data_IF_711296219017
#
_entry.id   IF_711296219017
#
_cell.length_a   1.000
_cell.length_b   1.000
_cell.length_c   1.000
_cell.angle_alpha   90.00
_cell.angle_beta   90.00
_cell.angle_gamma   90.00
#
_symmetry.space_group_name_H-M   'P 1'
#
loop_
_entity.id
_entity.type
_entity.pdbx_description
1 polymer ?
#
# COMPACT_ATOMS: atom_id res chain seq x y z
N UNK A 1 12.61 19.12 25.91
CA UNK A 1 12.66 17.57 24.92
C UNK A 1 13.06 17.90 23.05
N UNK A 2 14.04 17.34 23.52
CA UNK A 2 14.34 17.54 21.98
C UNK A 2 13.37 16.93 20.70
N UNK A 3 13.98 17.55 19.43
CA UNK A 3 13.09 17.41 18.30
C UNK A 3 13.28 15.38 17.87
N UNK A 4 14.54 15.26 18.05
CA UNK A 4 14.76 14.36 18.03
C UNK A 4 13.60 12.83 18.82
N UNK A 5 13.98 13.47 20.42
CA UNK A 5 12.59 12.82 21.41
C UNK A 5 11.57 12.34 21.13
N UNK A 6 10.72 14.39 20.42
CA UNK A 6 9.59 14.17 20.17
C UNK A 6 9.47 13.14 19.09
N UNK A 7 10.21 13.13 17.76
CA UNK A 7 9.94 12.25 17.01
C UNK A 7 10.07 10.47 17.21
N UNK A 8 10.72 9.94 17.77
CA UNK A 8 10.92 8.71 18.73
C UNK A 8 9.71 8.00 19.34
N UNK A 9 9.35 9.21 20.55
CA UNK A 9 7.92 8.93 21.01
C UNK A 9 6.63 8.52 20.41
N UNK A 10 7.02 9.54 19.23
CA UNK A 10 6.02 9.29 18.16
C UNK A 10 5.62 8.34 17.41
N UNK A 11 6.68 7.44 16.98
CA UNK A 11 6.98 6.66 16.24
C UNK A 11 6.62 5.10 17.19
N UNK A 12 7.07 5.43 18.58
CA UNK A 12 6.71 4.28 18.96
C UNK A 12 5.18 4.47 19.77
N UNK A 13 4.69 5.85 20.07
CA UNK A 13 3.25 5.34 19.89
C UNK A 13 2.77 5.30 18.84
N UNK A 14 2.71 5.06 17.83
CA UNK A 14 2.19 5.07 16.30
C UNK A 14 2.76 3.18 16.44
N UNK A 15 3.58 2.58 16.57
CA UNK A 15 3.71 1.37 16.50
C UNK A 15 3.40 0.37 17.61
N UNK A 16 2.93 1.20 19.10
CA UNK A 16 2.07 0.69 19.54
C UNK A 16 0.61 0.66 19.32
N UNK A 17 -0.01 1.44 19.32
CA UNK A 17 -1.32 1.68 18.56
C UNK A 17 -1.55 0.94 17.01
N UNK A 18 -1.25 0.31 16.09
CA UNK A 18 -0.79 -0.69 15.60
C UNK A 18 -0.96 -2.12 16.34
N UNK A 19 -0.13 -1.82 16.92
CA UNK A 19 0.23 -3.47 18.26
C UNK A 19 -1.07 -3.97 18.53
N UNK A 20 -1.77 -3.08 19.01
CA UNK A 20 -3.46 -3.24 20.07
C UNK A 20 -4.46 -3.07 18.42
N UNK A 21 -4.49 -2.55 17.81
CA UNK A 21 -5.77 -2.56 17.27
C UNK A 21 -5.53 -2.82 15.62
N UNK A 22 -4.38 -3.28 15.33
CA UNK A 22 -4.11 -4.27 13.87
C UNK A 22 -3.91 -5.44 13.79
N UNK A 23 -3.14 -5.81 15.52
CA UNK A 23 -2.46 -7.38 15.36
C UNK A 23 -3.39 -8.66 14.76
N UNK A 24 -4.64 -8.61 15.20
CA UNK A 24 -5.97 -9.30 15.36
C UNK A 24 -5.51 -9.74 13.60
N UNK A 25 -5.75 -8.60 12.92
CA UNK A 25 -6.48 -8.48 11.32
C UNK A 25 -4.82 -8.46 10.41
N UNK A 26 -3.91 -8.27 11.51
CA UNK A 26 -2.37 -8.73 10.63
C UNK A 26 -1.95 -9.80 11.03
N UNK A 27 -2.37 -10.88 12.08
CA UNK A 27 -2.45 -12.03 12.19
C UNK A 27 -2.96 -13.34 11.27
N UNK A 28 -4.46 -12.62 11.33
CA UNK A 28 -5.62 -13.61 9.99
C UNK A 28 -4.81 -13.56 8.99
N UNK A 29 -4.83 -12.63 8.35
CA UNK A 29 -4.04 -12.38 7.04
C UNK A 29 -3.12 -12.85 6.85
N UNK A 30 -2.09 -13.00 7.80
CA UNK A 30 -0.84 -13.53 7.65
C UNK A 30 -0.94 -15.12 7.20
N UNK A 31 -2.14 -15.97 7.77
CA UNK A 31 -2.13 -16.98 7.73
C UNK A 31 -2.98 -17.40 6.55
N UNK A 32 -3.97 -16.52 6.15
CA UNK A 32 -4.26 -16.09 4.46
C UNK A 32 -3.47 -16.50 3.59
N UNK A 33 -2.35 -15.78 3.40
CA UNK A 33 -1.10 -15.55 2.69
C UNK A 33 -0.28 -16.85 2.96
N UNK A 34 -0.41 -17.45 4.11
CA UNK A 34 0.84 -18.96 4.35
C UNK A 34 0.06 -19.43 4.10
N UNK A 35 -1.69 -19.60 3.44
CA UNK A 35 -2.30 -21.03 2.73
C UNK A 35 -2.38 -20.89 1.43
N UNK A 36 -2.28 -19.80 0.59
CA UNK A 36 -1.89 -18.83 -0.77
C UNK A 36 -0.77 -19.43 -1.34
N UNK A 37 0.47 -19.30 -0.46
CA UNK A 37 2.33 -19.62 -0.73
C UNK A 37 1.98 -21.37 -0.46
N UNK A 38 1.18 -21.98 0.38
CA UNK A 38 1.14 -23.37 0.49
C UNK A 38 0.48 -23.94 -0.77
N UNK A 39 -0.47 -23.62 -1.13
CA UNK A 39 -1.00 -23.89 -2.67
C UNK A 39 -0.08 -23.11 -3.85
N UNK A 40 1.02 -23.24 -3.46
CA UNK A 40 1.40 -22.43 -4.97
C UNK A 40 1.09 -21.28 -5.70
N UNK A 41 0.51 -20.25 -4.71
CA UNK A 41 0.59 -18.71 -4.88
C UNK A 41 2.07 -18.12 -5.22
N UNK A 42 1.61 -16.55 -5.43
CA UNK A 42 2.58 -15.58 -5.66
C UNK A 42 1.57 -14.80 -4.86
N UNK A 43 2.70 -14.30 -4.05
CA UNK A 43 2.30 -12.96 -3.31
C UNK A 43 2.60 -11.62 -4.44
N UNK A 44 1.79 -11.04 -4.92
CA UNK A 44 2.07 -9.90 -6.00
C UNK A 44 2.40 -8.23 -4.59
N UNK A 45 2.79 -7.42 -4.98
CA UNK A 45 3.04 -6.32 -4.59
C UNK A 45 2.78 -5.10 -5.27
N UNK A 46 2.37 -4.06 -4.94
CA UNK A 46 2.16 -3.08 -5.55
C UNK A 46 1.96 -1.49 -5.26
N UNK A 47 2.66 -0.21 -5.69
CA UNK A 47 2.30 0.68 -5.08
C UNK A 47 2.95 1.77 -6.29
N UNK A 48 2.34 3.10 -5.91
CA UNK A 48 2.85 4.31 -6.84
C UNK A 48 4.22 5.05 -5.92
N UNK A 49 4.68 6.21 -6.93
CA UNK A 49 5.68 6.64 -5.96
C UNK A 49 6.16 6.31 -5.16
N UNK A 50 6.80 6.82 -3.73
CA UNK A 50 7.56 6.11 -2.69
C UNK A 50 6.92 4.85 -2.05
N UNK A 51 6.00 4.20 -2.25
CA UNK A 51 4.96 2.77 -1.94
C UNK A 51 5.79 1.75 -2.87
N UNK A 52 5.87 2.03 -3.73
CA UNK A 52 6.94 1.23 -4.26
C UNK A 52 8.26 0.41 -3.87
N UNK A 53 8.72 1.26 -3.13
CA UNK A 53 9.66 0.70 -2.72
C UNK A 53 9.66 -0.78 -1.68
N UNK A 54 8.11 -0.35 -1.00
CA UNK A 54 7.88 -1.35 0.07
C UNK A 54 7.89 -3.21 -1.20
N UNK A 55 7.74 -2.93 -1.90
CA UNK A 55 7.52 -4.14 -3.09
C UNK A 55 8.84 -4.78 -3.77
N UNK A 56 10.08 -3.59 -3.53
CA UNK A 56 11.66 -3.34 -4.11
C UNK A 56 11.75 -4.24 -2.56
N UNK A 57 11.87 -3.99 -1.45
CA UNK A 57 12.26 -4.16 -0.28
C UNK A 57 12.40 -5.27 0.14
N UNK A 58 11.30 -6.39 0.10
CA UNK A 58 10.74 -7.39 0.53
C UNK A 58 11.33 -8.37 -0.77
N UNK A 59 11.38 -7.65 -1.81
CA UNK A 59 11.55 -8.67 -3.24
C UNK A 59 13.11 -9.30 -3.11
N UNK A 60 13.55 -10.38 -3.16
CA UNK A 60 14.94 -11.13 -3.34
C UNK A 60 16.05 -10.55 -2.38
N UNK A 61 15.55 -10.78 -1.36
CA UNK A 61 16.12 -10.39 -0.08
C UNK A 61 16.96 -11.49 0.77
N UNK A 62 18.29 -11.34 1.25
CA UNK A 62 18.39 -12.48 2.38
C UNK A 62 17.13 -12.79 3.38
N UNK A 63 16.47 -13.90 4.17
CA UNK A 63 15.46 -13.57 4.44
C UNK A 63 14.04 -13.59 4.37
N UNK A 64 14.26 -12.99 3.38
CA UNK A 64 12.76 -13.01 2.63
C UNK A 64 12.28 -13.97 1.82
N UNK A 65 10.68 -13.86 1.61
CA UNK A 65 10.24 -14.81 1.62
C UNK A 65 9.95 -15.20 -0.32
N UNK A 66 9.93 -16.32 -0.61
CA UNK A 66 10.45 -16.69 -2.32
C UNK A 66 9.36 -16.50 -3.15
N UNK A 67 7.74 -16.57 -2.88
CA UNK A 67 6.86 -16.76 -3.71
C UNK A 67 6.35 -15.04 -3.22
N UNK A 68 7.58 -14.02 -3.52
CA UNK A 68 7.02 -12.37 -3.79
C UNK A 68 7.37 -12.03 -4.78
N UNK A 69 6.23 -11.21 -5.58
CA UNK A 69 6.64 -10.41 -6.40
C UNK A 69 6.49 -8.77 -6.35
N UNK A 70 7.24 -8.11 -7.11
CA UNK A 70 6.97 -6.72 -7.39
C UNK A 70 5.98 -6.77 -8.49
N UNK A 71 5.04 -5.84 -8.95
CA UNK A 71 4.86 -5.07 -9.64
C UNK A 71 5.40 -3.88 -9.89
N UNK A 72 6.36 -3.75 -10.71
CA UNK A 72 6.88 -2.16 -11.34
C UNK A 72 6.39 -1.94 -12.30
N UNK A 73 5.62 -0.77 -12.44
CA UNK A 73 5.48 0.00 -13.81
C UNK A 73 6.23 1.06 -13.56
N UNK A 74 6.83 1.35 -14.48
CA UNK A 74 8.07 2.48 -14.49
C UNK A 74 7.41 3.89 -14.59
N UNK A 75 6.40 4.31 -15.40
CA UNK A 75 5.72 5.39 -15.31
C UNK A 75 5.11 5.82 -13.73
N UNK A 76 4.81 5.02 -13.31
CA UNK A 76 4.76 5.35 -11.54
C UNK A 76 5.63 5.25 -10.84
N UNK A 77 6.86 5.27 -11.07
CA UNK A 77 7.65 4.78 -10.15
C UNK A 77 8.61 6.14 -9.88
N UNK A 78 9.11 6.82 -8.86
CA UNK A 78 9.67 7.89 -8.75
C UNK A 78 11.12 8.51 -9.49
N UNK A 79 12.04 7.11 -9.83
CA UNK A 79 13.45 7.39 -10.61
C UNK A 79 13.06 7.77 -11.81
N UNK A 80 11.94 7.50 -12.69
CA UNK A 80 11.46 7.52 -13.95
C UNK A 80 10.92 9.24 -13.86
N UNK A 81 10.25 9.77 -13.18
CA UNK A 81 10.05 10.94 -12.93
C UNK A 81 9.17 11.70 -11.62
N UNK A 82 9.25 12.30 -11.08
CA UNK A 82 8.04 12.60 -9.78
C UNK A 82 6.86 13.36 -10.36
N UNK A 83 7.13 14.00 -11.05
CA UNK A 83 5.97 14.95 -11.94
C UNK A 83 4.97 13.86 -12.73
N UNK A 84 5.48 12.91 -13.51
CA UNK A 84 5.27 11.68 -14.22
C UNK A 84 4.33 10.65 -13.28
N UNK A 85 5.17 10.54 -12.40
CA UNK A 85 4.75 9.55 -11.39
C UNK A 85 3.34 9.86 -10.67
N UNK A 86 3.80 11.02 -10.64
CA UNK A 86 2.00 11.85 -9.42
C UNK A 86 1.00 12.25 -10.85
N UNK A 87 1.43 12.42 -12.01
CA UNK A 87 0.23 12.43 -13.20
C UNK A 87 -0.76 11.38 -13.43
N UNK A 88 0.12 9.81 -13.70
CA UNK A 88 -0.21 8.55 -14.15
C UNK A 88 -0.96 8.02 -13.27
N UNK A 89 -0.67 8.45 -11.83
CA UNK A 89 -0.97 7.62 -10.75
C UNK A 89 -2.38 8.14 -10.48
N UNK A 90 -2.69 9.15 -10.76
CA UNK A 90 -4.36 9.90 -10.88
C UNK A 90 -5.77 9.31 -12.54
N UNK A 91 -4.55 9.39 -13.44
CA UNK A 91 -5.38 8.68 -14.56
C UNK A 91 -6.29 7.54 -13.93
N UNK A 92 -7.94 7.60 -14.32
CA UNK A 92 -8.34 6.54 -14.15
C UNK A 92 -7.97 5.37 -15.38
N UNK A 93 -8.58 3.99 -15.14
CA UNK A 93 -8.05 2.72 -16.08
C UNK A 93 -6.61 2.67 -16.81
N UNK A 94 -5.61 3.75 -15.94
CA UNK A 94 -4.40 3.73 -16.66
C UNK A 94 -3.41 1.83 -16.82
N UNK A 95 -4.01 1.52 -15.23
CA UNK A 95 -2.78 0.79 -14.66
C UNK A 95 -3.63 -0.98 -15.59
N UNK A 96 -4.67 -1.26 -15.68
CA UNK A 96 -5.35 -2.53 -16.12
C UNK A 96 -4.10 -3.13 -17.41
N UNK A 97 -3.77 -2.26 -18.48
CA UNK A 97 -3.39 -2.98 -19.55
C UNK A 97 -1.59 -3.12 -18.74
N UNK A 98 -1.12 -2.56 -17.64
CA UNK A 98 0.02 -2.93 -17.56
C UNK A 98 -0.28 -4.02 -16.27
N UNK A 99 -1.49 -4.41 -15.78
CA UNK A 99 -1.20 -5.13 -14.55
C UNK A 99 -1.74 -7.33 -15.37
N UNK A 100 -2.02 -6.65 -17.20
CA UNK A 100 -2.22 -8.21 -18.15
C UNK A 100 -0.82 -9.30 -17.74
N UNK A 101 0.65 -8.23 -17.63
CA UNK A 101 1.10 -8.83 -17.99
C UNK A 101 2.31 -10.27 -16.98
N UNK A 102 1.13 -9.65 -15.81
CA UNK A 102 1.60 -10.14 -14.65
C UNK A 102 0.78 -11.74 -14.22
N UNK A 103 -0.23 -12.27 -15.15
CA UNK A 103 -0.70 -13.09 -14.64
C UNK A 103 -1.63 -13.34 -13.37
N UNK A 104 -2.00 -12.33 -12.73
CA UNK A 104 -2.66 -13.00 -11.35
C UNK A 104 -3.55 -13.78 -11.28
N UNK A 105 -3.98 -14.48 -10.51
CA UNK A 105 -5.28 -15.67 -10.75
C UNK A 105 -5.58 -15.59 -9.06
N UNK A 106 -6.73 -16.27 -9.49
CA UNK A 106 -7.59 -16.74 -7.98
C UNK A 106 -6.57 -17.75 -7.45
N UNK A 107 -5.45 -18.02 -7.22
CA UNK A 107 -4.77 -18.56 -6.55
C UNK A 107 -3.45 -17.35 -5.91
N UNK A 108 -3.78 -16.31 -5.99
CA UNK A 108 -2.90 -15.47 -5.65
C UNK A 108 -3.06 -14.07 -4.71
N UNK A 109 -2.44 -13.48 -4.56
CA UNK A 109 -2.82 -12.75 -3.60
C UNK A 109 -1.98 -10.97 -4.57
N UNK A 110 -2.90 -9.89 -3.83
CA UNK A 110 -2.33 -8.77 -4.57
C UNK A 110 -2.40 -7.90 -3.01
N UNK A 111 -1.23 -7.35 -2.67
CA UNK A 111 -1.06 -6.49 -1.64
C UNK A 111 -1.06 -5.30 -2.25
N UNK A 112 -1.87 -4.30 -2.38
CA UNK A 112 -1.79 -2.53 -2.51
C UNK A 112 -1.47 -1.62 -1.46
N UNK A 113 0.19 -0.71 -1.29
CA UNK A 113 0.66 -0.09 -0.72
C UNK A 113 -0.43 1.47 -1.42
N UNK A 114 -1.18 2.31 -0.53
CA UNK A 114 -0.68 3.12 -0.92
C UNK A 114 -1.46 4.48 0.58
N UNK A 115 -0.85 5.15 0.63
CA UNK A 115 -0.83 5.97 2.33
C UNK A 115 -2.36 6.47 1.89
N UNK A 116 -2.41 7.68 1.10
CA UNK A 116 -3.97 8.55 1.10
C UNK A 116 -4.90 7.01 0.48
N UNK A 117 -4.63 6.29 -0.15
CA UNK A 117 -5.79 5.37 -0.83
C UNK A 117 -6.94 6.00 -1.68
N UNK A 118 -6.33 7.21 -2.09
CA UNK A 118 -8.02 7.89 -2.73
C UNK A 118 -7.34 8.24 -4.66
N UNK A 119 -6.01 7.56 -4.95
CA UNK A 119 -5.78 7.91 -6.45
C UNK A 119 -6.16 6.41 -7.07
N UNK A 120 -7.00 6.88 -8.35
CA UNK A 120 -6.93 5.75 -9.31
C UNK A 120 -6.02 4.52 -9.33
N UNK A 121 -5.04 5.13 -10.08
CA UNK A 121 -4.06 3.18 -10.02
C UNK A 121 -4.50 2.61 -8.86
N UNK A 122 -4.00 2.47 -7.68
CA UNK A 122 -4.38 1.65 -6.61
C UNK A 122 -5.87 1.11 -6.69
N UNK A 123 -6.18 2.00 -6.88
CA UNK A 123 -8.17 1.36 -6.12
C UNK A 123 -8.24 0.93 -7.55
N UNK A 124 -7.52 0.50 -9.21
CA UNK A 124 -8.06 0.01 -10.17
C UNK A 124 -7.03 -1.14 -10.21
N UNK A 125 -5.97 -1.36 -9.73
CA UNK A 125 -5.39 -2.64 -9.61
C UNK A 125 -5.66 -3.62 -8.37
N UNK A 126 -6.67 -3.22 -7.14
CA UNK A 126 -6.91 -4.07 -6.02
C UNK A 126 -8.55 -4.51 -7.10
N UNK A 127 -8.79 -3.40 -7.73
CA UNK A 127 -10.77 -4.05 -8.52
C UNK A 127 -9.99 -4.82 -9.28
N UNK A 128 -8.93 -4.89 -9.88
CA UNK A 128 -8.32 -5.06 -11.65
C UNK A 128 -7.75 -7.28 -10.52
N UNK A 129 -7.36 -7.01 -9.98
CA UNK A 129 -7.36 -8.13 -8.92
C UNK A 129 -8.05 -9.57 -8.53
N UNK A 130 -8.97 -8.55 -7.45
CA UNK A 130 -10.58 -8.57 -7.47
C UNK A 130 -11.53 -9.28 -8.34
N UNK A 131 -10.98 -8.82 -9.70
CA UNK A 131 -12.27 -9.10 -10.86
C UNK A 131 -11.43 -10.35 -11.26
N UNK A 132 -9.93 -10.80 -11.30
CA UNK A 132 -9.52 -11.90 -11.47
C UNK A 132 -9.51 -13.02 -10.17
N UNK A 133 -10.17 -12.94 -9.23
CA UNK A 133 -10.45 -13.39 -8.19
C UNK A 133 -9.13 -13.68 -7.18
N UNK A 134 -7.78 -12.62 -7.13
CA UNK A 134 -7.16 -12.72 -6.06
C UNK A 134 -7.63 -12.39 -4.62
N UNK A 135 -6.55 -12.70 -3.62
CA UNK A 135 -6.96 -12.31 -2.64
C UNK A 135 -6.46 -10.88 -2.26
N UNK A 136 -7.34 -10.04 -1.86
CA UNK A 136 -6.70 -8.34 -1.75
C UNK A 136 -6.46 -7.76 -0.54
N UNK A 137 -5.43 -7.38 -0.37
CA UNK A 137 -5.05 -6.49 0.84
C UNK A 137 -4.61 -5.34 0.47
N UNK A 138 -4.98 -4.09 1.23
CA UNK A 138 -4.39 -3.02 1.38
C UNK A 138 -3.70 -2.41 2.54
N UNK A 139 -2.46 -1.96 2.43
CA UNK A 139 -1.91 -0.85 3.84
C UNK A 139 -2.02 0.44 3.28
N UNK A 140 -3.24 0.99 3.79
CA UNK A 140 -3.48 2.37 3.51
C UNK A 140 -3.93 2.95 4.93
N UNK A 141 -3.59 4.48 4.65
CA UNK A 141 -4.45 5.47 6.53
C UNK A 141 -5.62 5.41 6.04
N UNK A 142 -6.22 4.85 7.28
CA UNK A 142 -7.98 5.24 7.30
C UNK A 142 -7.97 7.06 7.34
N UNK A 143 -7.33 7.52 8.20
CA UNK A 143 -7.24 8.51 8.46
C UNK A 143 -7.36 9.74 7.12
N UNK A 144 -6.08 9.12 6.69
CA UNK A 144 -5.56 10.08 5.32
C UNK A 144 -6.98 9.95 4.84
N UNK A 145 -7.69 8.77 4.24
CA UNK A 145 -8.87 8.19 3.18
C UNK A 145 -10.20 8.89 3.52
N UNK A 146 -10.15 9.04 4.98
CA UNK A 146 -11.66 9.78 5.19
C UNK A 146 -11.52 11.49 5.49
N UNK A 147 -10.09 12.18 5.44
CA UNK A 147 -10.51 13.55 5.19
C UNK A 147 -10.26 13.72 3.64
N UNK A 148 -9.67 13.00 2.49
CA UNK A 148 -9.90 13.63 1.47
C UNK A 148 -10.87 12.81 0.61
N UNK A 149 -11.45 13.66 -0.42
CA UNK A 149 -12.33 13.00 -1.34
C UNK A 149 -11.66 12.08 -2.18
N UNK A 150 -12.24 10.92 -2.92
CA UNK A 150 -11.71 10.41 -3.87
C UNK A 150 -11.59 10.57 -5.08
N UNK A 151 -10.36 10.27 -5.48
CA UNK A 151 -10.02 10.77 -6.59
C UNK A 151 -10.27 9.42 -7.85
N UNK A 152 -10.59 8.83 -7.54
CA UNK A 152 -11.09 8.00 -8.94
C UNK A 152 -12.72 8.16 -9.07
N UNK A 153 -12.85 7.57 -10.80
CA UNK A 153 -13.96 7.97 -11.15
C UNK A 153 -15.57 7.25 -10.38
N UNK A 154 -15.45 6.09 -10.03
CA UNK A 154 -16.68 5.94 -9.28
C UNK A 154 -16.45 5.77 -7.85
N UNK A 155 -15.66 7.37 -7.33
CA UNK A 155 -16.03 7.90 -5.95
C UNK A 155 -14.95 6.24 -4.94
N UNK A 156 -14.63 5.52 -5.26
CA UNK A 156 -14.13 4.37 -4.58
C UNK A 156 -12.83 4.80 -3.70
N UNK A 157 -12.11 4.39 -2.71
CA UNK A 157 -11.08 4.26 -2.03
C UNK A 157 -10.17 2.71 -1.99
N UNK A 158 -9.47 2.84 -1.71
CA UNK A 158 -8.40 1.78 -1.92
C UNK A 158 -8.99 0.73 -0.74
N UNK A 159 -9.23 1.54 0.50
CA UNK A 159 -9.85 0.44 1.27
C UNK A 159 -11.02 -0.45 1.64
N UNK A 160 -11.75 0.01 0.29
CA UNK A 160 -13.34 -0.14 0.28
C UNK A 160 -13.59 -0.98 -0.92
N UNK A 161 -12.17 -1.26 -1.81
CA UNK A 161 -12.55 -2.36 -2.70
C UNK A 161 -11.50 -3.61 -2.42
N UNK A 162 -10.65 -3.95 -1.23
CA UNK A 162 -10.57 -5.20 -1.05
C UNK A 162 -10.68 -6.00 -0.15
N UNK A 163 -10.60 -7.22 -0.14
CA UNK A 163 -10.56 -7.70 1.42
C UNK A 163 -10.32 -7.93 2.38
N UNK A 164 -9.14 -6.97 2.38
CA UNK A 164 -8.96 -6.95 3.44
C UNK A 164 -7.62 -5.27 3.60
N UNK A 165 -8.38 -4.64 4.54
CA UNK A 165 -7.54 -3.70 4.42
C UNK A 165 -6.81 -3.38 6.37
N UNK A 166 -5.53 -2.65 6.16
CA UNK A 166 -4.92 -2.79 7.34
C UNK A 166 -4.96 -0.94 7.32
N UNK A 167 -4.75 -0.77 8.51
CA UNK A 167 -4.29 0.62 8.92
C UNK A 167 -3.21 0.96 9.12
N UNK A 168 -2.23 2.22 8.47
CA UNK A 168 -1.13 2.16 8.97
C UNK A 168 -0.47 2.81 9.78
N UNK A 169 -1.87 3.83 9.85
CA UNK A 169 -1.93 4.80 10.39
C UNK A 169 -1.09 5.96 10.45
N UNK A 170 -0.56 6.64 9.55
CA UNK A 170 0.05 7.47 8.88
C UNK A 170 -0.61 8.83 8.76
N UNK A 171 0.03 10.23 9.75
CA UNK A 171 -0.24 11.02 9.62
C UNK A 171 -1.20 11.78 8.45
N UNK A 172 -1.99 12.46 8.22
CA UNK A 172 -2.67 13.79 7.01
C UNK A 172 -1.20 14.34 6.66
N UNK A 173 -0.77 14.40 5.59
CA UNK A 173 0.64 14.92 4.82
C UNK A 173 1.69 14.22 5.34
N UNK A 174 1.75 13.38 6.00
CA UNK A 174 2.67 12.06 5.89
C UNK A 174 4.16 13.09 7.38
N UNK A 175 3.70 14.20 7.91
CA UNK A 175 4.97 14.81 8.33
C UNK A 175 4.03 14.80 10.03
N UNK A 176 5.02 14.53 10.79
CA UNK A 176 4.97 14.02 12.74
C UNK A 176 5.20 15.06 13.38
N UNK A 177 6.46 15.83 12.96
CA UNK A 177 7.22 17.11 13.56
C UNK A 177 7.03 18.36 12.73
N UNK A 178 6.66 19.69 13.38
CA UNK A 178 6.62 20.87 13.02
C UNK A 178 7.52 21.66 13.15
N UNK A 179 8.29 22.04 12.30
CA UNK A 179 9.56 23.09 12.41
C UNK A 179 9.46 24.77 12.92
N UNK A 180 8.03 24.69 12.85
CA UNK A 180 7.64 26.05 13.25
C UNK A 180 7.41 25.85 15.44
N UNK A 181 7.59 25.03 15.75
CA UNK A 181 7.40 24.57 17.45
C UNK A 181 8.65 24.49 18.09
N UNK A 182 10.11 24.61 17.23
CA UNK A 182 10.76 24.35 17.80
C UNK A 182 11.67 25.37 16.94
N UNK A 183 11.32 26.42 16.69
CA UNK A 183 12.35 27.65 16.14
C UNK A 183 12.29 28.95 17.26
N UNK A 184 12.78 28.29 18.31
CA UNK A 184 13.01 29.32 19.87
C UNK A 184 13.99 28.50 20.18
#
# INVERSE_FOLDING_TARGET
>A
MTMIQSYLDIVQKKLNDITQQQSHKITSTAVELAKIINQGGVIYIFGCGHSHIFAEDVFYRAGGIAPVRPIFIEPLMLHQGAAASSYYEKQNDYIAEHLERFSITSKDALIVISTSGINPAPVDAALWAKQHGAFTLALTSFLYAETQPSKHKAGLKLRDCVDVAIDNQVPIGDAVLSLTEHAT
#
